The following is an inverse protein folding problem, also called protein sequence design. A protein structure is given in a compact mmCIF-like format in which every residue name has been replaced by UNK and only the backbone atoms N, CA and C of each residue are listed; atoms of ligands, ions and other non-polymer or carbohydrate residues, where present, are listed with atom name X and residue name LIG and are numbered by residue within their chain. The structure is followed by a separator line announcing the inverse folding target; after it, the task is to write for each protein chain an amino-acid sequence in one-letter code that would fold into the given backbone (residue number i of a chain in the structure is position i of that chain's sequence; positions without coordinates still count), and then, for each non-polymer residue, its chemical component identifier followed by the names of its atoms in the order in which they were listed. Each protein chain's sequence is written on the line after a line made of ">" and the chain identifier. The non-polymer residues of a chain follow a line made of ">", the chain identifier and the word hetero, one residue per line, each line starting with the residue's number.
data_IF_447421830476
#
_entry.id   IF_447421830476
#
_cell.length_a   1.000
_cell.length_b   1.000
_cell.length_c   1.000
_cell.angle_alpha   90.00
_cell.angle_beta   90.00
_cell.angle_gamma   90.00
#
_symmetry.space_group_name_H-M   'P 1'
#
loop_
_entity.id
_entity.type
_entity.pdbx_description
1 polymer ?
#
# COMPACT_ATOMS: atom_id res chain seq x y z
N UNK A 1 -53.57 32.94 -10.09
CA UNK A 1 -54.17 32.52 -8.81
C UNK A 1 -53.96 30.86 -9.21
N UNK A 2 -53.42 29.88 -9.13
CA UNK A 2 -53.26 28.73 -9.52
C UNK A 2 -52.26 28.19 -8.42
N UNK A 3 -52.63 27.31 -7.32
CA UNK A 3 -52.61 27.04 -5.83
C UNK A 3 -52.08 25.29 -6.11
N UNK A 4 -50.72 25.37 -6.22
CA UNK A 4 -50.22 23.54 -6.34
C UNK A 4 -50.76 22.96 -5.39
N UNK A 5 -51.13 21.64 -5.08
CA UNK A 5 -51.07 20.95 -4.25
C UNK A 5 -49.99 20.29 -3.72
N UNK A 6 -49.50 20.73 -2.58
CA UNK A 6 -48.67 19.58 -1.70
C UNK A 6 -49.37 18.23 -1.39
N UNK A 7 -48.70 17.29 -2.04
CA UNK A 7 -49.15 16.26 -1.14
C UNK A 7 -48.10 15.56 -0.35
N UNK A 8 -48.51 15.41 0.74
CA UNK A 8 -47.57 14.82 2.03
C UNK A 8 -47.61 13.69 2.26
N UNK A 9 -46.68 12.82 1.58
CA UNK A 9 -46.26 11.26 1.26
C UNK A 9 -46.13 10.47 3.00
N UNK A 10 -46.55 10.91 3.86
CA UNK A 10 -46.10 10.25 5.39
C UNK A 10 -45.64 8.73 5.00
N UNK A 11 -44.75 8.41 5.13
CA UNK A 11 -44.30 7.00 5.42
C UNK A 11 -44.19 6.55 6.72
N UNK A 12 -44.99 5.76 7.46
CA UNK A 12 -45.08 5.21 8.46
C UNK A 12 -44.47 3.96 8.80
N UNK A 13 -43.46 4.50 9.69
CA UNK A 13 -42.12 3.70 9.80
C UNK A 13 -43.14 2.51 11.27
N UNK A 14 -44.04 1.03 10.76
CA UNK A 14 -44.17 0.48 11.90
C UNK A 14 -43.37 -0.19 12.92
N UNK A 15 -43.03 0.06 14.13
CA UNK A 15 -42.00 -0.13 14.69
C UNK A 15 -43.09 -1.81 15.24
N UNK A 16 -42.13 -3.12 15.71
CA UNK A 16 -42.60 -4.06 15.65
C UNK A 16 -41.93 -4.35 17.90
N UNK A 17 -43.66 -3.99 18.52
CA UNK A 17 -43.01 -4.20 19.54
C UNK A 17 -43.21 -5.59 20.33
N UNK A 18 -42.04 -5.94 20.54
CA UNK A 18 -42.17 -7.69 21.25
C UNK A 18 -42.00 -7.86 22.67
N UNK A 19 -43.25 -8.00 23.64
CA UNK A 19 -43.56 -8.27 24.53
C UNK A 19 -43.02 -8.72 25.71
N UNK A 20 -42.45 -8.67 26.62
CA UNK A 20 -41.66 -8.68 27.89
C UNK A 20 -41.70 -10.69 28.25
N UNK A 21 -40.89 -11.44 28.16
CA UNK A 21 -40.77 -12.30 28.68
C UNK A 21 -40.09 -12.64 29.74
N UNK A 22 -40.15 -13.84 30.91
CA UNK A 22 -39.78 -13.58 31.99
C UNK A 22 -38.39 -13.41 32.33
N UNK A 23 -37.60 -13.07 33.29
CA UNK A 23 -36.72 -12.48 33.91
C UNK A 23 -35.74 -13.69 33.69
N UNK A 24 -34.61 -13.94 32.77
CA UNK A 24 -33.67 -14.67 33.10
C UNK A 24 -32.74 -14.30 33.63
N UNK A 25 -32.01 -15.01 34.76
CA UNK A 25 -30.69 -14.63 35.18
C UNK A 25 -29.82 -14.08 34.38
N UNK A 26 -29.38 -13.15 34.99
CA UNK A 26 -28.11 -12.07 34.08
C UNK A 26 -27.07 -13.24 33.54
N UNK A 27 -27.02 -13.32 32.09
CA UNK A 27 -25.75 -14.29 31.63
C UNK A 27 -24.38 -13.07 32.43
N UNK A 28 -23.31 -14.12 32.59
CA UNK A 28 -22.05 -13.22 32.76
C UNK A 28 -21.80 -12.20 31.69
N UNK A 29 -21.63 -11.13 32.20
CA UNK A 29 -21.29 -10.14 31.47
C UNK A 29 -19.77 -10.61 30.89
N UNK A 30 -19.77 -10.68 29.55
CA UNK A 30 -18.50 -10.61 28.97
C UNK A 30 -17.55 -9.44 29.20
N UNK A 31 -16.67 -9.86 30.13
CA UNK A 31 -15.77 -8.78 30.11
C UNK A 31 -15.12 -8.22 29.22
N UNK A 32 -15.27 -7.15 29.03
CA UNK A 32 -14.44 -6.47 27.89
C UNK A 32 -13.00 -6.99 27.44
N UNK A 33 -12.82 -7.17 26.77
CA UNK A 33 -11.53 -8.16 26.50
C UNK A 33 -11.06 -6.74 26.73
N UNK A 34 -9.82 -6.33 27.65
CA UNK A 34 -8.94 -5.63 27.63
C UNK A 34 -7.87 -5.80 26.31
N UNK A 35 -8.16 -4.51 25.51
CA UNK A 35 -7.12 -4.89 24.33
C UNK A 35 -5.75 -5.45 25.09
N UNK A 36 -5.63 -6.29 24.54
CA UNK A 36 -4.01 -7.05 24.29
C UNK A 36 -3.27 -5.97 23.64
N UNK A 37 -1.81 -5.27 24.34
CA UNK A 37 -1.74 -4.28 23.55
C UNK A 37 -0.40 -4.98 22.80
N UNK A 38 -0.60 -5.57 21.64
CA UNK A 38 0.59 -5.84 21.05
C UNK A 38 1.82 -5.62 20.79
N UNK A 39 2.88 -6.21 21.38
CA UNK A 39 4.30 -6.08 21.71
C UNK A 39 4.64 -6.47 20.24
N UNK A 40 5.60 -5.97 19.98
CA UNK A 40 6.55 -6.13 18.42
C UNK A 40 7.18 -7.00 18.95
N UNK A 41 7.19 -8.54 18.22
CA UNK A 41 8.26 -9.87 18.97
C UNK A 41 9.18 -9.36 17.73
N UNK A 42 10.53 -9.64 18.57
CA UNK A 42 11.95 -9.64 18.23
C UNK A 42 12.17 -10.48 16.95
N UNK A 43 12.91 -10.35 15.72
CA UNK A 43 13.24 -11.42 15.23
C UNK A 43 14.03 -12.36 15.96
N UNK A 44 13.83 -14.02 15.34
CA UNK A 44 15.71 -14.28 15.75
C UNK A 44 16.77 -14.23 15.28
N UNK A 45 17.48 -15.04 15.91
CA UNK A 45 18.92 -14.55 15.12
C UNK A 45 19.02 -15.04 13.88
N UNK A 46 18.78 -15.67 13.43
CA UNK A 46 18.30 -16.54 12.26
C UNK A 46 17.58 -15.45 11.15
N UNK A 47 16.63 -15.43 11.55
CA UNK A 47 15.72 -14.09 10.54
C UNK A 47 16.65 -12.83 10.45
N UNK A 48 16.97 -12.25 11.64
CA UNK A 48 17.69 -11.14 11.66
C UNK A 48 19.13 -11.19 11.05
N UNK A 49 19.91 -12.46 10.60
CA UNK A 49 20.70 -12.41 10.19
C UNK A 49 20.77 -12.32 8.62
N UNK A 50 19.82 -12.94 8.00
CA UNK A 50 19.03 -13.12 7.19
C UNK A 50 18.74 -11.84 6.43
N UNK A 51 17.89 -10.71 7.32
CA UNK A 51 17.36 -9.14 6.78
C UNK A 51 18.64 -8.82 6.39
N UNK A 52 19.93 -8.92 7.24
CA UNK A 52 21.38 -7.98 7.22
C UNK A 52 21.69 -8.67 6.13
N UNK A 53 21.89 -9.75 5.70
CA UNK A 53 22.51 -10.16 4.31
C UNK A 53 22.01 -10.26 3.20
N UNK A 54 20.31 -9.96 3.38
CA UNK A 54 19.81 -9.28 1.53
C UNK A 54 19.81 -7.60 2.09
N UNK A 55 20.13 -7.39 2.98
CA UNK A 55 20.15 -5.28 2.99
C UNK A 55 21.39 -5.33 2.17
N UNK A 56 22.75 -5.82 2.79
CA UNK A 56 23.57 -6.11 2.20
C UNK A 56 23.70 -6.41 0.79
N UNK A 57 22.99 -7.01 0.39
CA UNK A 57 22.81 -7.49 -1.01
C UNK A 57 21.97 -6.54 -2.08
N UNK A 58 20.92 -5.86 -1.55
CA UNK A 58 20.01 -5.23 -2.21
C UNK A 58 20.40 -3.43 -2.23
N UNK A 59 20.34 -2.97 -1.06
CA UNK A 59 20.91 -1.70 -1.20
C UNK A 59 21.83 -1.23 -1.91
N UNK A 60 22.90 -1.55 -2.75
CA UNK A 60 23.68 -1.04 -3.66
C UNK A 60 23.10 -0.96 -5.00
N UNK A 61 22.59 -2.23 -5.05
CA UNK A 61 21.85 -2.72 -6.50
C UNK A 61 20.54 -1.47 -6.49
N UNK A 62 19.93 -1.30 -5.57
CA UNK A 62 18.63 -0.17 -5.91
C UNK A 62 19.68 1.09 -5.91
N UNK A 63 20.74 1.43 -5.20
CA UNK A 63 21.06 2.63 -5.57
C UNK A 63 21.69 2.94 -6.70
N UNK A 64 22.68 1.76 -7.53
CA UNK A 64 22.91 1.87 -8.39
C UNK A 64 21.87 2.03 -10.03
N UNK A 65 20.63 1.31 -9.57
CA UNK A 65 19.13 1.64 -10.42
C UNK A 65 18.96 2.72 -10.46
N UNK A 66 18.64 3.22 -8.96
CA UNK A 66 18.21 5.02 -8.70
C UNK A 66 18.92 5.91 -9.28
N UNK A 67 19.97 5.58 -9.33
CA UNK A 67 21.25 6.88 -10.36
C UNK A 67 21.15 6.40 -11.44
N UNK A 68 20.89 4.88 -12.12
CA UNK A 68 20.43 4.89 -13.85
C UNK A 68 19.35 5.96 -14.10
N UNK A 69 18.78 5.02 -13.44
CA UNK A 69 16.88 5.66 -14.21
C UNK A 69 16.38 6.84 -13.19
N UNK A 70 16.68 7.22 -12.55
CA UNK A 70 16.51 8.52 -11.72
C UNK A 70 16.93 9.71 -11.41
N UNK A 71 18.10 9.74 -11.92
CA UNK A 71 19.44 10.49 -11.93
C UNK A 71 19.07 12.23 -11.02
N UNK A 72 17.82 12.41 -11.21
CA UNK A 72 17.30 14.04 -10.57
C UNK A 72 16.55 13.42 -9.30
N UNK A 73 16.83 12.23 -8.71
CA UNK A 73 16.55 12.01 -7.33
C UNK A 73 17.73 11.89 -6.19
N UNK A 74 17.36 12.10 -5.12
CA UNK A 74 18.22 11.20 -3.88
C UNK A 74 18.04 9.38 -3.76
N UNK A 75 19.16 9.00 -4.17
CA UNK A 75 19.71 7.79 -4.42
C UNK A 75 20.44 6.76 -3.32
N UNK A 76 20.59 7.98 -2.19
CA UNK A 76 21.26 7.40 -1.23
C UNK A 76 20.03 6.56 -0.36
N UNK A 77 20.02 5.22 -0.07
CA UNK A 77 18.82 4.37 0.25
C UNK A 77 19.02 4.49 1.89
N UNK A 78 18.63 5.00 3.23
CA UNK A 78 18.04 4.00 4.09
C UNK A 78 17.54 3.05 4.32
N UNK A 79 18.20 1.61 4.54
CA UNK A 79 17.06 0.92 4.99
C UNK A 79 17.17 0.50 6.61
N UNK A 80 15.66 0.37 7.61
CA UNK A 80 15.72 0.51 8.56
C UNK A 80 14.80 -0.09 9.48
N UNK A 81 14.58 -0.81 10.42
CA UNK A 81 13.66 -2.05 11.13
C UNK A 81 12.82 -0.66 11.61
N UNK A 82 11.48 -1.02 11.63
CA UNK A 82 10.97 -0.20 12.73
C UNK A 82 10.19 -1.38 13.79
N UNK A 83 11.35 -0.64 15.62
CA UNK A 83 10.98 -1.40 16.34
C UNK A 83 9.94 -1.37 16.78
N UNK A 84 9.06 -0.23 16.65
CA UNK A 84 7.81 0.07 17.62
C UNK A 84 6.44 0.16 16.80
N UNK A 85 6.64 -0.13 15.58
CA UNK A 85 5.67 -0.56 14.72
C UNK A 85 5.03 -2.04 15.49
N UNK A 86 3.58 -2.53 16.16
CA UNK A 86 3.27 -3.49 16.75
C UNK A 86 1.78 -3.90 15.45
N UNK A 87 2.10 -3.29 14.46
CA UNK A 87 1.16 -4.07 13.26
C UNK A 87 1.08 -5.18 12.82
N UNK A 88 0.32 -5.80 11.97
CA UNK A 88 1.01 -6.63 11.11
C UNK A 88 2.25 -6.48 9.96
N UNK A 89 2.56 -7.77 9.18
CA UNK A 89 3.88 -7.61 8.72
C UNK A 89 3.78 -6.70 7.38
N UNK A 90 4.71 -5.50 7.75
CA UNK A 90 4.68 -4.42 6.79
C UNK A 90 6.10 -3.77 6.32
N UNK A 91 5.84 -3.20 5.01
CA UNK A 91 7.22 -2.82 4.71
C UNK A 91 6.34 -1.44 3.85
N UNK A 92 7.32 -0.58 3.93
CA UNK A 92 7.03 1.04 3.50
C UNK A 92 7.94 1.61 2.78
N UNK A 93 8.43 2.21 2.06
CA UNK A 93 9.02 3.71 1.63
C UNK A 93 8.36 5.02 2.03
N UNK A 94 8.93 6.06 2.47
CA UNK A 94 8.91 7.47 2.92
C UNK A 94 10.39 8.16 2.35
N UNK A 95 10.32 9.54 2.99
CA UNK A 95 11.40 10.35 2.81
C UNK A 95 11.71 10.85 3.64
N UNK A 96 13.10 11.19 4.65
CA UNK A 96 13.24 11.51 5.66
C UNK A 96 13.07 13.20 5.55
N UNK A 97 13.68 13.76 6.72
CA UNK A 97 12.71 15.58 6.46
C UNK A 97 14.00 16.20 5.59
N UNK A 98 15.30 15.61 5.30
CA UNK A 98 15.84 15.82 4.18
C UNK A 98 16.21 15.39 2.91
N UNK A 99 14.94 14.49 2.54
CA UNK A 99 14.53 14.35 1.30
C UNK A 99 15.62 12.32 1.13
N UNK A 100 16.16 12.32 1.95
CA UNK A 100 17.10 10.82 1.95
C UNK A 100 15.87 9.85 1.98
N UNK A 101 15.76 8.92 0.83
CA UNK A 101 15.01 7.74 1.00
C UNK A 101 14.80 6.39 1.91
N UNK A 102 13.93 6.28 2.54
CA UNK A 102 14.09 5.50 3.37
C UNK A 102 13.11 4.04 3.77
N UNK A 103 13.64 2.46 3.41
CA UNK A 103 12.81 1.63 3.55
C UNK A 103 12.83 1.16 4.73
N UNK A 104 11.61 1.00 5.26
CA UNK A 104 11.02 0.58 6.75
C UNK A 104 10.36 -0.69 6.51
N UNK A 105 11.04 -1.77 7.15
CA UNK A 105 10.51 -2.95 7.58
C UNK A 105 10.07 -3.15 9.11
N UNK A 106 9.31 -3.49 9.66
CA UNK A 106 8.90 -3.81 11.00
C UNK A 106 9.11 -5.31 11.35
N UNK A 107 9.45 -5.93 12.78
CA UNK A 107 9.73 -7.13 13.05
C UNK A 107 8.69 -8.09 12.50
N UNK A 108 7.05 -7.30 12.61
CA UNK A 108 6.52 -8.65 12.00
C UNK A 108 6.68 -8.99 10.43
N UNK A 109 6.99 -8.32 9.50
CA UNK A 109 7.05 -8.52 8.77
C UNK A 109 8.92 -9.46 8.04
N UNK A 110 9.52 -9.06 8.94
CA UNK A 110 11.15 -10.18 9.26
C UNK A 110 10.81 -11.31 9.49
N UNK A 111 9.39 -11.57 10.45
CA UNK A 111 9.38 -12.63 11.05
C UNK A 111 8.30 -13.76 10.06
N UNK A 112 7.95 -12.65 8.98
CA UNK A 112 6.54 -13.57 8.23
C UNK A 112 7.30 -13.88 6.78
N UNK A 113 8.24 -13.27 6.64
CA UNK A 113 8.61 -13.87 4.91
C UNK A 113 9.59 -15.19 5.46
N UNK A 114 9.72 -16.40 4.51
CA UNK A 114 10.28 -17.54 5.15
C UNK A 114 12.00 -17.61 4.03
N UNK A 115 12.18 -17.12 3.34
CA UNK A 115 13.48 -17.34 2.89
C UNK A 115 14.18 -15.86 2.05
N UNK A 116 15.34 -15.58 1.84
CA UNK A 116 16.02 -14.27 1.55
C UNK A 116 15.72 -13.60 0.43
N UNK A 117 15.26 -14.69 -0.68
CA UNK A 117 14.51 -14.31 -1.78
C UNK A 117 12.86 -13.58 -2.01
N UNK A 118 12.00 -13.88 -0.65
CA UNK A 118 11.07 -13.26 -0.49
C UNK A 118 11.47 -11.82 0.15
N UNK A 119 12.11 -11.47 1.37
CA UNK A 119 12.52 -10.19 1.79
C UNK A 119 13.52 -9.75 0.50
N UNK A 120 13.94 -10.31 -0.14
CA UNK A 120 15.04 -9.19 -0.99
C UNK A 120 14.17 -8.55 -2.16
N UNK A 121 13.13 -9.27 -2.40
CA UNK A 121 11.66 -8.47 -3.61
C UNK A 121 11.07 -7.97 -2.77
N UNK A 122 10.66 -7.98 -1.75
CA UNK A 122 9.73 -6.63 -1.01
C UNK A 122 11.32 -5.40 -0.79
N UNK A 123 11.75 -5.64 -0.14
CA UNK A 123 13.21 -4.62 -0.56
C UNK A 123 13.20 -3.87 -1.73
N UNK A 124 13.40 -4.85 -2.58
CA UNK A 124 13.48 -4.46 -3.66
C UNK A 124 11.89 -3.50 -4.85
N UNK A 125 11.02 -4.10 -4.09
CA UNK A 125 9.73 -3.20 -4.30
C UNK A 125 9.93 -1.88 -3.69
N UNK A 126 9.70 -1.57 -2.50
CA UNK A 126 9.60 -0.62 -1.55
C UNK A 126 11.05 0.38 -2.61
N UNK A 127 12.04 -0.15 -3.05
CA UNK A 127 12.98 0.65 -3.66
C UNK A 127 12.42 1.52 -5.00
N UNK A 128 11.71 0.30 -5.55
CA UNK A 128 11.03 0.56 -6.97
C UNK A 128 9.93 1.76 -6.82
N UNK A 129 9.26 1.65 -5.28
CA UNK A 129 8.47 3.10 -5.18
C UNK A 129 9.10 4.16 -5.55
N UNK A 130 10.07 4.56 -5.04
CA UNK A 130 10.92 5.29 -5.41
C UNK A 130 11.84 5.42 -6.05
N UNK A 131 12.32 4.88 -6.91
CA UNK A 131 12.71 4.87 -8.30
C UNK A 131 11.57 5.63 -9.24
N UNK A 132 10.59 4.98 -9.30
CA UNK A 132 9.24 5.15 -10.27
C UNK A 132 8.99 6.60 -9.48
N UNK A 133 9.19 7.35 -8.76
CA UNK A 133 8.69 8.49 -7.94
C UNK A 133 7.30 8.65 -7.76
N UNK A 134 7.09 7.41 -7.46
CA UNK A 134 5.74 6.74 -7.16
C UNK A 134 4.89 7.97 -5.89
N UNK A 135 5.62 8.13 -4.79
CA UNK A 135 5.54 9.41 -4.03
C UNK A 135 4.81 11.09 -4.56
N UNK A 136 5.69 11.31 -5.56
CA UNK A 136 5.40 12.71 -5.82
C UNK A 136 4.02 13.09 -6.64
N UNK A 137 4.22 11.79 -7.78
CA UNK A 137 3.30 11.33 -8.82
C UNK A 137 1.89 10.85 -7.77
N UNK A 138 1.83 10.62 -6.99
CA UNK A 138 0.75 10.44 -6.14
C UNK A 138 0.32 11.42 -5.45
N UNK A 139 1.29 12.42 -4.87
CA UNK A 139 0.85 13.97 -4.72
C UNK A 139 0.47 14.71 -5.62
N UNK A 140 1.10 14.61 -6.34
CA UNK A 140 0.00 15.09 -7.88
C UNK A 140 -1.47 14.93 -8.43
N UNK A 141 -1.51 13.79 -8.12
CA UNK A 141 -2.23 13.00 -8.93
C UNK A 141 -3.82 13.37 -7.77
N UNK A 142 -3.49 13.21 -5.89
CA UNK A 142 -3.81 13.97 -5.86
C UNK A 142 -4.55 15.71 -5.21
N UNK A 143 -3.28 16.19 -5.61
CA UNK A 143 -3.89 17.49 -6.16
C UNK A 143 -4.33 18.04 -7.39
N UNK A 144 -4.42 16.89 -8.17
CA UNK A 144 -5.07 17.54 -9.59
C UNK A 144 -6.42 17.02 -9.57
N UNK A 145 -6.54 15.69 -8.93
CA UNK A 145 -8.19 15.45 -8.54
C UNK A 145 -9.10 16.48 -7.48
N UNK A 146 -8.05 17.03 -6.46
CA UNK A 146 -8.60 17.89 -5.51
C UNK A 146 -9.13 19.44 -5.95
N UNK A 147 -8.07 19.39 -7.08
CA UNK A 147 -8.42 20.50 -7.93
C UNK A 147 -9.87 20.26 -8.99
N UNK A 148 -9.90 19.36 -9.72
CA UNK A 148 -11.46 19.24 -10.77
C UNK A 148 -12.42 18.90 -9.33
N UNK A 149 -12.32 18.13 -8.65
CA UNK A 149 -13.54 18.29 -7.94
C UNK A 149 -14.09 19.65 -7.03
N UNK A 150 -13.28 20.06 -6.86
CA UNK A 150 -13.25 21.38 -6.60
C UNK A 150 -13.83 22.88 -7.17
N UNK A 151 -13.57 22.80 -8.33
CA UNK A 151 -13.66 23.22 -9.82
C UNK A 151 -15.36 22.53 -9.87
N UNK A 152 -15.64 21.36 -10.17
CA UNK A 152 -16.99 21.31 -10.62
C UNK A 152 -18.18 21.39 -9.73
N UNK A 153 -17.94 21.16 -8.34
CA UNK A 153 -18.95 21.68 -7.33
C UNK A 153 -18.80 23.05 -7.25
N UNK A 154 -18.22 23.80 -7.33
CA UNK A 154 -18.01 25.81 -7.58
C UNK A 154 -19.01 25.99 -8.73
N UNK A 155 -18.60 25.13 -9.94
CA UNK A 155 -19.23 25.83 -11.31
C UNK A 155 -20.79 25.40 -10.92
N UNK A 156 -21.34 23.82 -9.66
CA UNK A 156 -22.63 23.86 -9.44
C UNK A 156 -22.89 24.38 -8.81
N UNK A 157 -22.67 25.66 -8.28
CA UNK A 157 -23.22 26.63 -7.25
C UNK A 157 -22.98 25.93 -5.97
N UNK A 158 -22.53 24.63 -5.56
CA UNK A 158 -21.84 24.33 -4.23
C UNK A 158 -21.56 25.38 -3.11
N UNK A 159 -21.75 25.47 -2.05
CA UNK A 159 -21.06 26.20 -0.85
C UNK A 159 -19.77 25.94 -0.21
N UNK A 160 -19.36 27.10 0.24
CA UNK A 160 -17.48 26.50 0.81
C UNK A 160 -17.43 25.24 1.17
N UNK A 161 -18.63 25.32 2.19
CA UNK A 161 -18.34 23.52 2.81
C UNK A 161 -18.00 22.86 1.98
N UNK A 162 -19.09 22.22 1.36
CA UNK A 162 -19.28 21.54 -0.08
C UNK A 162 -17.95 21.61 -0.88
N UNK A 163 -17.57 22.64 -1.48
CA UNK A 163 -16.69 22.67 -1.82
C UNK A 163 -15.17 22.15 -1.58
N UNK A 164 -15.25 22.62 0.06
CA UNK A 164 -14.16 21.95 0.76
C UNK A 164 -14.07 20.34 0.75
N UNK A 165 -15.69 19.32 1.02
CA UNK A 165 -15.58 18.44 1.13
C UNK A 165 -15.22 17.72 -1.00
N UNK A 166 -15.56 18.42 -1.70
CA UNK A 166 -15.36 17.93 -2.58
C UNK A 166 -13.87 18.24 -3.06
N UNK A 167 -12.92 18.74 -2.27
CA UNK A 167 -11.58 19.07 -2.64
C UNK A 167 -10.79 17.32 -2.20
N UNK A 168 -11.60 16.99 -0.89
CA UNK A 168 -10.87 16.36 -0.37
C UNK A 168 -11.16 14.92 -0.91
N UNK A 169 -12.46 14.63 -1.00
CA UNK A 169 -12.72 13.57 -1.80
C UNK A 169 -11.84 13.28 -3.27
N UNK A 170 -12.08 14.42 -4.27
CA UNK A 170 -11.19 14.58 -5.26
C UNK A 170 -9.81 14.20 -4.92
N UNK A 171 -8.96 14.88 -4.26
CA UNK A 171 -7.72 14.29 -3.10
C UNK A 171 -7.73 12.25 -3.28
N UNK A 172 -8.45 12.19 -2.72
CA UNK A 172 -8.80 10.35 -2.57
C UNK A 172 -8.88 10.19 -3.75
N UNK A 173 -9.68 10.14 -4.42
CA UNK A 173 -9.70 9.90 -5.91
C UNK A 173 -8.63 10.20 -6.86
N UNK A 174 -8.29 10.64 -7.10
CA UNK A 174 -6.70 11.04 -7.52
C UNK A 174 -5.86 9.96 -7.15
N UNK A 175 -5.80 9.81 -5.98
CA UNK A 175 -4.74 8.89 -5.39
C UNK A 175 -5.14 7.55 -5.94
N UNK A 176 -6.40 7.10 -6.01
CA UNK A 176 -6.24 5.53 -6.33
C UNK A 176 -6.40 5.45 -7.28
N UNK A 177 -6.48 7.08 -8.57
CA UNK A 177 -6.71 6.42 -9.83
C UNK A 177 -5.91 5.97 -10.18
N UNK A 178 -4.38 6.09 -9.92
CA UNK A 178 -3.08 4.85 -10.44
C UNK A 178 -2.21 3.69 -9.40
N UNK A 179 -2.85 3.78 -8.42
CA UNK A 179 -2.06 2.94 -7.22
C UNK A 179 -1.98 1.72 -7.56
N UNK A 180 -2.53 1.18 -8.10
CA UNK A 180 -2.61 -0.62 -9.26
C UNK A 180 -1.43 -0.37 -9.66
N UNK A 181 -1.31 0.46 -10.84
CA UNK A 181 0.06 0.80 -11.84
C UNK A 181 0.95 1.00 -11.30
N UNK A 182 1.08 1.96 -9.93
CA UNK A 182 2.50 2.24 -9.33
C UNK A 182 3.12 0.61 -8.41
N UNK A 183 2.15 -0.03 -8.24
CA UNK A 183 2.26 -1.48 -7.67
C UNK A 183 2.64 -2.47 -8.56
N UNK A 184 2.84 -2.39 -9.73
CA UNK A 184 2.97 -3.35 -10.82
C UNK A 184 4.03 -3.01 -11.18
N UNK A 185 4.12 -1.39 -11.38
CA UNK A 185 5.61 -1.16 -11.40
C UNK A 185 6.65 -1.06 -10.74
N UNK A 186 6.34 -0.87 -9.62
CA UNK A 186 7.00 -1.28 -8.42
C UNK A 186 7.39 -3.03 -8.60
N UNK A 187 6.47 -3.95 -8.80
CA UNK A 187 7.03 -5.46 -8.63
C UNK A 187 7.93 -5.60 -10.36
N UNK A 188 8.16 -5.03 -10.95
CA UNK A 188 8.34 -4.81 -12.45
C UNK A 188 9.88 -4.45 -12.18
N UNK A 189 10.19 -3.39 -11.06
CA UNK A 189 11.96 -2.36 -10.62
C UNK A 189 12.58 -3.27 -9.53
N UNK A 190 11.98 -4.00 -8.98
CA UNK A 190 11.36 -4.78 -7.46
C UNK A 190 12.23 -6.11 -8.18
N UNK A 191 11.72 -6.61 -9.18
CA UNK A 191 12.40 -7.63 -10.00
C UNK A 191 13.69 -8.02 -10.88
N UNK A 192 13.64 -6.70 -11.10
CA UNK A 192 14.95 -6.40 -11.51
C UNK A 192 16.11 -6.21 -10.41
N UNK A 193 15.80 -5.69 -9.67
CA UNK A 193 16.85 -5.15 -8.23
C UNK A 193 17.14 -6.59 -7.54
N UNK A 194 15.78 -7.43 -7.65
CA UNK A 194 16.10 -9.00 -6.79
C UNK A 194 17.25 -9.81 -7.66
N UNK A 195 16.85 -9.62 -9.33
CA UNK A 195 17.54 -10.22 -10.34
C UNK A 195 19.07 -9.74 -9.90
N UNK A 196 19.39 -8.90 -10.16
CA UNK A 196 20.45 -7.75 -9.72
C UNK A 196 21.54 -8.00 -8.68
N UNK A 197 20.69 -8.66 -8.15
CA UNK A 197 20.86 -8.52 -6.34
C UNK A 197 20.91 -10.37 -5.79
N UNK A 198 21.27 -11.34 -6.59
CA UNK A 198 21.47 -12.62 -7.10
C UNK A 198 20.47 -13.14 -6.62
N UNK A 199 18.96 -12.88 -5.66
CA UNK A 199 17.97 -13.42 -5.45
C UNK A 199 17.49 -13.77 -6.92
N UNK A 200 15.98 -15.24 -6.51
CA UNK A 200 15.03 -15.59 -7.86
C UNK A 200 13.95 -14.85 -7.27
N UNK A 201 13.56 -13.98 -8.28
CA UNK A 201 12.14 -12.97 -7.96
C UNK A 201 10.71 -13.70 -8.02
N UNK A 202 10.94 -14.68 -8.92
CA UNK A 202 9.97 -15.54 -8.78
C UNK A 202 9.15 -16.39 -7.91
N UNK A 203 10.61 -16.64 -6.92
CA UNK A 203 10.50 -17.30 -5.96
C UNK A 203 9.72 -16.42 -4.66
N UNK A 204 10.72 -15.40 -4.64
CA UNK A 204 10.16 -14.07 -3.71
C UNK A 204 9.09 -14.05 -3.84
N UNK A 205 8.12 -13.55 -5.44
CA UNK A 205 7.48 -13.13 -5.46
C UNK A 205 5.78 -14.26 -4.99
N UNK A 206 6.05 -15.49 -4.30
CA UNK A 206 5.28 -16.13 -3.85
C UNK A 206 5.12 -15.69 -2.57
N UNK A 207 5.63 -14.66 -1.86
CA UNK A 207 5.02 -14.01 -0.88
C UNK A 207 3.55 -13.30 -0.59
N UNK A 208 3.11 -12.86 -2.07
CA UNK A 208 1.49 -13.25 -2.68
C UNK A 208 0.53 -13.76 -2.28
N UNK A 209 1.28 -14.94 -2.77
CA UNK A 209 0.18 -16.00 -2.61
C UNK A 209 0.11 -16.58 -1.21
N UNK A 210 0.71 -16.05 -0.31
CA UNK A 210 0.74 -16.19 1.39
C UNK A 210 -0.69 -15.06 1.62
N UNK A 211 -0.69 -14.26 0.60
CA UNK A 211 -1.55 -13.14 1.58
C UNK A 211 -2.94 -13.57 0.92
N UNK A 212 -4.15 -13.01 1.53
CA UNK A 212 -5.56 -12.61 1.22
C UNK A 212 -5.12 -11.35 0.01
N UNK A 213 -5.76 -12.60 -1.29
CA UNK A 213 -5.87 -11.20 -2.43
C UNK A 213 -6.13 -10.43 -1.99
N UNK A 214 -5.96 -9.11 -2.68
CA UNK A 214 -6.97 -7.86 -2.70
C UNK A 214 -7.71 -8.27 -4.28
N UNK A 215 -9.13 -8.22 -3.56
CA UNK A 215 -9.97 -8.11 -5.01
C UNK A 215 -9.40 -7.11 -5.90
N UNK A 216 -10.67 -7.20 -7.18
CA UNK A 216 -9.99 -6.43 -7.98
C UNK A 216 -11.19 -4.55 -7.90
N UNK A 217 -11.17 -4.36 -6.28
CA UNK A 217 -12.32 -3.37 -6.08
C UNK A 217 -11.84 -2.11 -6.33
N UNK A 218 -12.43 -1.07 -6.72
CA UNK A 218 -11.99 0.18 -7.55
C UNK A 218 -11.57 1.11 -6.24
N UNK A 219 -11.11 0.69 -4.89
CA UNK A 219 -11.40 1.24 -3.84
C UNK A 219 -10.05 0.74 -3.13
N UNK A 220 -9.18 -0.56 -3.82
CA UNK A 220 -8.44 -1.30 -3.45
C UNK A 220 -6.61 -0.56 -3.74
N UNK A 221 -5.77 -0.09 -3.01
CA UNK A 221 -4.95 0.31 -3.56
C UNK A 221 -3.90 -0.99 -4.08
N UNK A 222 -4.30 -1.75 -3.79
CA UNK A 222 -2.92 -3.08 -4.35
C UNK A 222 -4.07 -4.18 -5.39
N UNK A 223 -3.28 -4.50 -6.55
CA UNK A 223 -4.01 -5.55 -7.51
C UNK A 223 -4.32 -6.49 -6.79
N UNK A 224 -5.19 -7.46 -8.00
CA UNK A 224 -5.02 -8.52 -7.55
C UNK A 224 -3.73 -9.66 -7.68
N UNK A 225 -3.60 -10.21 -6.56
CA UNK A 225 -2.40 -11.28 -7.12
C UNK A 225 -1.65 -11.82 -7.79
N UNK A 226 -2.59 -12.56 -8.21
CA UNK A 226 -2.67 -12.98 -9.87
C UNK A 226 -1.65 -12.03 -10.91
N UNK A 227 -2.28 -10.84 -11.09
CA UNK A 227 -1.31 -9.77 -11.66
C UNK A 227 -0.42 -9.07 -11.72
N UNK A 228 0.15 -9.22 -9.90
CA UNK A 228 1.45 -8.56 -9.72
C UNK A 228 2.08 -10.30 -10.16
N UNK A 229 1.81 -11.50 -9.51
CA UNK A 229 3.01 -12.67 -9.86
C UNK A 229 3.23 -12.54 -11.62
N UNK A 230 2.06 -12.20 -12.69
CA UNK A 230 2.44 -12.49 -13.79
C UNK A 230 3.52 -11.44 -14.35
N UNK A 231 2.70 -9.87 -13.92
CA UNK A 231 4.27 -8.77 -13.99
C UNK A 231 5.88 -9.06 -13.86
N UNK A 232 6.10 -9.79 -12.44
CA UNK A 232 7.33 -10.62 -12.55
C UNK A 232 8.04 -11.75 -12.86
N UNK A 233 6.86 -12.90 -12.70
CA UNK A 233 7.56 -13.66 -13.95
C UNK A 233 7.71 -13.25 -15.59
N UNK A 234 6.90 -12.14 -16.16
CA UNK A 234 7.37 -11.85 -17.25
C UNK A 234 8.67 -11.04 -17.34
N UNK A 235 8.53 -9.62 -16.71
CA UNK A 235 9.84 -9.25 -15.96
C UNK A 235 11.35 -9.95 -15.95
N UNK A 236 10.97 -10.91 -15.44
CA UNK A 236 11.85 -12.15 -15.07
C UNK A 236 12.59 -12.77 -16.41
N UNK A 237 11.35 -12.85 -16.89
CA UNK A 237 11.80 -14.01 -18.52
C UNK A 237 12.38 -12.67 -19.31
N UNK A 238 11.40 -11.66 -19.66
CA UNK A 238 12.60 -10.68 -19.83
C UNK A 238 13.78 -10.45 -20.25
N UNK A 239 14.49 -10.10 -19.39
CA UNK A 239 15.16 -9.85 -18.17
C UNK A 239 16.17 -11.08 -18.66
N UNK A 240 15.80 -12.10 -18.92
CA UNK A 240 16.76 -13.62 -19.23
C UNK A 240 17.30 -13.51 -20.86
N UNK A 241 16.77 -13.51 -21.37
CA UNK A 241 16.47 -12.99 -23.05
C UNK A 241 16.99 -11.39 -23.46
N UNK A 242 16.66 -10.54 -22.62
CA UNK A 242 17.59 -8.62 -23.30
C UNK A 242 17.76 -7.96 -21.14
N UNK A 243 18.73 -8.76 -21.11
CA UNK A 243 18.91 -7.48 -19.95
C UNK A 243 19.14 -5.79 -20.26
N UNK A 244 20.19 -5.82 -20.97
CA UNK A 244 19.89 -4.65 -21.66
C UNK A 244 18.73 -3.76 -22.16
N UNK A 245 17.78 -4.53 -23.12
CA UNK A 245 16.36 -3.96 -23.16
C UNK A 245 15.79 -3.31 -21.51
N UNK A 246 15.46 -3.92 -20.73
CA UNK A 246 14.79 -3.46 -19.74
C UNK A 246 15.18 -2.38 -18.62
N UNK A 247 16.10 -1.70 -18.86
CA UNK A 247 16.87 -0.64 -18.08
C UNK A 247 16.85 1.07 -18.98
N UNK A 248 15.73 0.64 -20.35
CA UNK A 248 15.79 2.13 -21.18
C UNK A 248 14.00 2.35 -21.05
#
# INVERSE_FOLDING_TARGET
>A
MHRFLILFVVLGLSGCMAAPGPAGKPAPTETAEQGVVKVPQKPSRKAAKMFVDVVTAVEPVAETMCKEQAANLNCDFRIVVDVQDPEAANAHQFLSRRGQPILSVNFAMINTVRNSEEMAFVLGHEAGHHIAGHLARQEDSARQGAIVMAELASVNGATTTEIKNARKLGAVLGMLQYSKDFELEADRIGTIIAIKAGYNPVIGARFFSRLPSPGDEMLGTHPPNEKRIAIVRKTASDYLLAPDALLN
#
